data_IF_852222746140
#
_entry.id   IF_852222746140
#
_cell.length_a   1.000
_cell.length_b   1.000
_cell.length_c   1.000
_cell.angle_alpha   90.00
_cell.angle_beta   90.00
_cell.angle_gamma   90.00
#
_symmetry.space_group_name_H-M   'P 1'
#
loop_
_entity.id
_entity.type
_entity.pdbx_description
1 polymer ?
#
# COMPACT_ATOMS: atom_id res chain seq x y z
N UNK A 1 -33.48 -10.51 9.38
CA UNK A 1 -32.39 -11.45 8.10
C UNK A 1 -31.49 -11.93 9.24
N UNK A 2 -31.29 -13.22 9.02
CA UNK A 2 -30.21 -14.00 9.55
C UNK A 2 -29.01 -14.03 8.42
N UNK A 3 -27.77 -14.02 8.84
CA UNK A 3 -26.99 -14.04 8.32
C UNK A 3 -25.66 -15.40 9.04
N UNK A 4 -25.35 -16.23 8.35
CA UNK A 4 -24.51 -17.68 8.58
C UNK A 4 -23.64 -17.51 8.88
N UNK A 5 -22.54 -16.28 7.83
CA UNK A 5 -21.38 -15.93 8.41
C UNK A 5 -20.86 -14.41 8.20
N UNK A 6 -19.82 -13.52 9.05
CA UNK A 6 -19.71 -12.49 8.46
C UNK A 6 -18.30 -12.84 7.53
N UNK A 7 -17.80 -11.33 6.56
CA UNK A 7 -16.84 -10.82 6.58
C UNK A 7 -16.48 -9.54 6.78
N UNK A 8 -15.74 -8.88 7.72
CA UNK A 8 -15.45 -7.71 8.21
C UNK A 8 -14.14 -7.11 7.11
N UNK A 9 -13.94 -5.97 6.81
CA UNK A 9 -13.12 -5.41 6.02
C UNK A 9 -12.83 -3.87 7.32
N UNK A 10 -11.95 -4.10 8.60
CA UNK A 10 -12.09 -3.06 9.09
C UNK A 10 -11.34 -1.97 8.88
N UNK A 11 -11.64 -1.01 8.85
CA UNK A 11 -11.13 0.44 8.40
C UNK A 11 -9.94 1.37 9.94
N UNK A 12 -11.29 1.02 10.91
CA UNK A 12 -10.73 1.52 11.97
C UNK A 12 -10.86 0.96 13.33
N UNK A 13 -11.21 -0.22 13.52
CA UNK A 13 -11.22 -0.97 14.40
C UNK A 13 -9.99 -1.32 14.80
N UNK A 14 -9.76 -1.62 16.21
CA UNK A 14 -8.34 -2.02 16.53
C UNK A 14 -7.88 -3.86 16.68
N UNK A 15 -7.15 -4.40 16.28
CA UNK A 15 -7.19 -5.62 16.43
C UNK A 15 -7.68 -6.50 17.62
N UNK A 16 -7.56 -5.72 19.03
CA UNK A 16 -8.65 -6.12 19.86
C UNK A 16 -9.68 -6.05 20.27
N UNK A 17 -10.14 -4.91 19.30
CA UNK A 17 -12.33 -5.20 19.25
C UNK A 17 -12.10 -5.86 18.45
N UNK A 18 -11.37 -6.39 17.37
CA UNK A 18 -11.98 -7.66 16.38
C UNK A 18 -11.48 -9.04 17.05
N UNK A 19 -10.73 -8.94 17.99
CA UNK A 19 -10.90 -10.34 18.48
C UNK A 19 -11.89 -10.68 19.65
N UNK A 20 -12.11 -9.29 20.41
CA UNK A 20 -13.35 -9.16 20.96
C UNK A 20 -14.54 -10.06 19.89
N UNK A 21 -15.07 -9.25 19.03
CA UNK A 21 -15.39 -9.20 17.87
C UNK A 21 -16.11 -10.89 17.68
N UNK A 22 -14.74 -11.77 17.64
CA UNK A 22 -14.40 -13.17 17.16
C UNK A 22 -15.41 -14.04 18.07
N UNK A 23 -14.47 -13.24 19.26
CA UNK A 23 -14.57 -14.35 20.52
C UNK A 23 -16.19 -14.78 21.17
N UNK A 24 -17.13 -13.25 21.14
CA UNK A 24 -18.22 -13.01 21.50
C UNK A 24 -19.85 -13.10 20.31
N UNK A 25 -18.70 -13.60 18.91
CA UNK A 25 -20.32 -13.52 17.94
C UNK A 25 -20.45 -15.31 17.70
N UNK A 26 -21.88 -15.81 17.76
CA UNK A 26 -22.41 -17.21 17.55
C UNK A 26 -21.64 -17.29 16.07
N UNK A 27 -21.69 -16.35 15.06
CA UNK A 27 -21.46 -16.82 13.89
C UNK A 27 -20.05 -16.44 13.48
N UNK A 28 -19.65 -17.50 12.30
CA UNK A 28 -18.36 -17.29 12.18
C UNK A 28 -17.55 -15.81 11.09
N UNK A 29 -16.89 -15.17 11.61
CA UNK A 29 -16.40 -14.35 11.27
C UNK A 29 -14.80 -14.32 10.72
N UNK A 30 -14.83 -13.86 9.44
CA UNK A 30 -13.35 -13.42 8.70
C UNK A 30 -13.31 -11.90 8.62
N UNK A 31 -12.13 -11.97 8.91
CA UNK A 31 -11.65 -10.64 8.92
C UNK A 31 -10.46 -10.19 7.58
N UNK A 32 -10.89 -9.62 6.58
CA UNK A 32 -9.90 -9.19 5.59
C UNK A 32 -8.93 -8.39 5.69
N UNK A 33 -7.83 -8.23 5.31
CA UNK A 33 -6.78 -7.14 5.25
C UNK A 33 -5.89 -6.52 6.65
N UNK A 34 -6.09 -7.45 7.65
CA UNK A 34 -6.19 -7.25 8.77
C UNK A 34 -5.21 -8.21 9.42
N UNK A 35 -3.99 -7.79 10.06
CA UNK A 35 -3.81 -9.43 10.60
C UNK A 35 -4.23 -9.14 12.08
N UNK A 36 -4.45 -10.31 12.45
CA UNK A 36 -5.08 -10.64 14.05
C UNK A 36 -4.19 -11.33 14.85
N UNK A 37 -3.55 -10.85 16.16
CA UNK A 37 -2.87 -11.37 16.96
C UNK A 37 -3.40 -12.71 17.86
N UNK A 38 -4.73 -12.97 18.32
CA UNK A 38 -4.98 -14.19 18.91
C UNK A 38 -5.83 -15.30 17.76
N UNK A 39 -6.94 -14.50 17.44
CA UNK A 39 -7.70 -15.16 16.43
C UNK A 39 -6.71 -15.70 14.55
N UNK A 40 -5.37 -15.72 14.42
CA UNK A 40 -4.99 -15.70 13.20
C UNK A 40 -5.90 -16.13 12.09
N UNK A 41 -6.18 -17.34 12.50
CA UNK A 41 -7.29 -18.33 11.64
C UNK A 41 -8.38 -17.71 11.11
N UNK A 42 -8.92 -16.55 11.69
CA UNK A 42 -9.53 -15.86 11.27
C UNK A 42 -9.85 -14.66 10.17
N UNK A 43 -7.94 -14.43 10.28
CA UNK A 43 -7.32 -13.22 9.14
C UNK A 43 -6.94 -13.46 7.85
N UNK A 44 -7.62 -13.01 7.03
CA UNK A 44 -6.49 -13.51 5.85
C UNK A 44 -5.91 -11.90 5.31
N UNK A 45 -4.53 -11.46 5.45
CA UNK A 45 -4.13 -10.37 4.80
C UNK A 45 -2.77 -10.37 3.93
N UNK A 46 -2.77 -9.05 3.57
CA UNK A 46 -1.35 -8.99 2.84
C UNK A 46 -0.50 -7.98 3.58
N UNK A 47 0.91 -8.36 3.30
CA UNK A 47 2.00 -7.69 4.25
C UNK A 47 2.44 -6.34 3.40
N UNK A 48 1.49 -5.48 3.31
CA UNK A 48 1.92 -3.88 2.71
C UNK A 48 3.51 -3.41 3.66
N UNK A 49 3.78 -3.86 4.41
CA UNK A 49 5.32 -3.32 4.80
C UNK A 49 6.02 -3.82 4.21
N UNK A 50 6.54 -5.27 3.69
CA UNK A 50 7.35 -5.73 3.03
C UNK A 50 6.95 -5.49 1.46
N UNK A 51 6.04 -5.54 1.12
CA UNK A 51 5.53 -4.81 -0.56
C UNK A 51 6.11 -3.43 -0.67
N UNK A 52 6.12 -2.60 0.39
CA UNK A 52 6.26 -1.17 0.31
C UNK A 52 8.10 -1.48 0.32
N UNK A 53 8.66 -2.14 1.53
CA UNK A 53 9.93 -2.13 1.42
C UNK A 53 10.67 -2.69 -0.12
N UNK A 54 9.75 -3.96 -0.89
CA UNK A 54 10.34 -4.00 -2.10
C UNK A 54 10.57 -3.00 -3.15
N UNK A 55 9.29 -2.83 -3.56
CA UNK A 55 8.88 -1.59 -4.40
C UNK A 55 9.95 -0.27 -4.08
N UNK A 56 10.36 0.15 -2.86
CA UNK A 56 11.38 1.26 -2.94
C UNK A 56 12.71 0.85 -2.98
N UNK A 57 13.27 -0.81 -2.74
CA UNK A 57 14.29 -1.11 -2.98
C UNK A 57 14.59 -1.36 -4.58
N UNK A 58 13.54 -1.81 -5.15
CA UNK A 58 13.26 -1.78 -6.29
C UNK A 58 13.88 -0.26 -7.26
N UNK A 59 13.35 0.51 -6.52
CA UNK A 59 13.90 2.12 -6.63
C UNK A 59 15.55 2.21 -6.71
N UNK A 60 16.13 2.38 -5.29
CA UNK A 60 17.12 1.92 -4.91
C UNK A 60 17.91 1.35 -6.01
N UNK A 61 18.05 0.02 -6.38
CA UNK A 61 18.24 -0.64 -7.31
C UNK A 61 18.71 -0.13 -8.38
N UNK A 62 17.86 0.74 -8.58
CA UNK A 62 17.33 1.43 -10.01
C UNK A 62 18.24 2.66 -10.26
N UNK A 63 19.11 2.85 -9.00
CA UNK A 63 19.68 4.50 -8.69
C UNK A 63 19.30 5.06 -7.95
N UNK A 64 17.61 5.15 -7.37
CA UNK A 64 17.37 6.15 -7.16
C UNK A 64 18.09 6.39 -5.33
N UNK A 65 18.21 7.65 -4.87
CA UNK A 65 18.74 7.63 -3.95
C UNK A 65 17.84 8.82 -3.29
N UNK A 66 17.47 9.89 -3.54
CA UNK A 66 16.11 10.85 -3.36
C UNK A 66 15.03 10.53 -3.39
N UNK A 67 14.46 9.81 -2.96
CA UNK A 67 13.02 9.19 -2.97
C UNK A 67 12.12 9.75 -1.70
N UNK A 68 10.54 10.50 -2.35
CA UNK A 68 9.69 10.86 -1.64
C UNK A 68 8.67 10.16 -1.82
N UNK A 69 7.86 10.10 -0.62
CA UNK A 69 6.70 9.22 -0.54
C UNK A 69 5.46 10.08 0.26
N UNK A 70 4.48 9.65 -0.42
CA UNK A 70 3.27 10.21 0.31
C UNK A 70 2.61 9.33 1.17
N UNK A 71 2.29 9.20 2.45
CA UNK A 71 1.84 8.29 2.98
C UNK A 71 0.22 8.42 2.96
N UNK A 72 -0.80 6.99 2.61
CA UNK A 72 -1.95 7.23 3.16
C UNK A 72 -2.01 7.83 4.42
N UNK A 73 -3.69 8.07 4.70
CA UNK A 73 -4.10 8.37 6.27
C UNK A 73 -3.55 7.54 7.25
N UNK A 74 -2.75 8.43 8.33
CA UNK A 74 -1.98 7.48 9.22
C UNK A 74 -2.64 6.75 10.95
N UNK A 75 -4.16 7.73 10.54
CA UNK A 75 -4.77 6.81 10.90
C UNK A 75 -5.27 5.85 10.35
N UNK A 76 -4.70 4.98 9.37
CA UNK A 76 -5.20 3.95 8.75
C UNK A 76 -3.69 2.85 8.90
N UNK A 77 -3.67 1.74 9.64
CA UNK A 77 -2.87 0.63 9.68
C UNK A 77 -1.91 0.37 8.67
N UNK A 78 -2.98 0.21 7.41
CA UNK A 78 -2.29 0.13 5.87
C UNK A 78 -1.33 1.34 5.76
N UNK A 79 -1.54 1.85 5.97
CA UNK A 79 -0.90 3.98 5.76
C UNK A 79 0.68 3.64 6.85
N UNK A 80 0.61 3.26 8.00
CA UNK A 80 1.49 3.24 8.86
C UNK A 80 2.17 2.30 8.16
N UNK A 81 2.33 0.66 7.53
CA UNK A 81 3.01 -0.29 7.46
C UNK A 81 3.57 0.01 6.32
N UNK A 82 3.06 0.63 4.92
CA UNK A 82 3.77 1.43 3.71
C UNK A 82 4.52 2.28 4.15
N UNK A 83 4.11 3.30 5.39
CA UNK A 83 5.79 4.24 5.49
C UNK A 83 6.40 3.46 6.20
N UNK A 84 6.10 2.46 6.83
CA UNK A 84 7.44 1.76 7.60
C UNK A 84 7.96 0.70 7.15
N UNK A 85 7.93 0.42 5.61
CA UNK A 85 8.13 -0.39 4.55
C UNK A 85 9.25 0.48 3.78
N UNK A 86 8.41 1.73 3.86
CA UNK A 86 9.78 2.58 3.34
C UNK A 86 10.58 3.18 3.89
N UNK A 87 10.91 3.59 5.10
CA UNK A 87 11.48 3.58 6.31
C UNK A 87 12.60 2.47 6.14
N UNK A 88 12.54 1.18 6.14
CA UNK A 88 12.99 0.30 6.46
C UNK A 88 13.85 -0.17 5.31
N UNK A 89 13.29 0.26 3.88
CA UNK A 89 14.06 -0.24 3.03
C UNK A 89 15.19 1.06 2.73
N UNK A 90 15.11 2.35 2.83
CA UNK A 90 15.93 3.17 3.23
C UNK A 90 17.33 2.70 3.73
N UNK A 91 16.83 2.37 5.04
CA UNK A 91 17.75 1.89 6.27
C UNK A 91 18.63 0.65 5.66
N UNK A 92 17.63 0.01 5.31
CA UNK A 92 18.42 -1.29 4.66
C UNK A 92 19.71 -1.09 3.76
N UNK A 93 19.52 0.06 2.97
CA UNK A 93 20.07 0.73 1.92
C UNK A 93 21.48 1.73 2.34
N UNK A 94 21.39 1.70 3.89
CA UNK A 94 22.29 3.12 4.08
C UNK A 94 21.35 4.39 3.48
N UNK A 95 20.50 4.53 3.41
CA UNK A 95 20.02 5.71 2.72
C UNK A 95 19.21 6.80 4.43
N UNK A 96 19.42 7.70 4.34
CA UNK A 96 19.17 8.23 5.66
C UNK A 96 17.40 9.08 5.50
N UNK A 97 16.50 8.38 6.50
CA UNK A 97 14.90 9.00 5.96
C UNK A 97 15.21 10.82 6.53
N UNK A 98 14.72 11.41 5.29
CA UNK A 98 14.46 12.67 5.49
C UNK A 98 13.02 13.20 5.72
N UNK A 99 12.44 13.86 6.76
CA UNK A 99 10.73 13.89 6.73
C UNK A 99 10.44 14.81 6.20
N UNK A 100 11.45 15.64 5.27
CA UNK A 100 10.93 16.41 4.84
C UNK A 100 10.45 16.01 3.16
N UNK A 101 10.77 14.82 2.82
CA UNK A 101 10.64 13.84 1.54
C UNK A 101 9.09 13.19 1.84
N UNK A 102 8.88 13.46 3.00
CA UNK A 102 7.66 12.35 3.39
C UNK A 102 6.41 13.63 3.45
N UNK A 103 5.37 13.28 2.63
CA UNK A 103 4.09 14.29 2.97
C UNK A 103 3.12 13.39 3.20
N UNK A 104 1.75 13.75 3.65
CA UNK A 104 0.52 12.99 4.16
C UNK A 104 -0.22 13.16 2.80
N UNK A 105 -1.33 12.14 2.71
CA UNK A 105 -2.24 11.63 1.55
C UNK A 105 -3.24 11.65 2.29
N UNK A 106 -4.55 11.19 1.97
CA UNK A 106 -5.51 10.89 2.32
C UNK A 106 -6.56 10.61 0.78
N UNK A 107 -6.16 9.25 0.54
CA UNK A 107 -6.63 7.77 -0.40
C UNK A 107 -7.30 8.58 -1.55
N UNK A 108 -6.93 9.94 -2.23
CA UNK A 108 -7.40 10.17 -2.95
C UNK A 108 -6.93 11.10 -3.73
N UNK A 109 -7.34 11.33 -5.17
CA UNK A 109 -6.49 12.56 -6.42
C UNK A 109 -5.86 13.62 -5.92
N UNK A 110 -6.83 14.02 -5.04
CA UNK A 110 -6.64 15.35 -4.53
C UNK A 110 -5.53 15.62 -3.39
N UNK A 111 -5.38 14.78 -2.85
CA UNK A 111 -4.51 14.91 -1.36
C UNK A 111 -3.26 14.26 -1.98
N UNK A 112 -2.92 13.30 -3.07
CA UNK A 112 -1.48 13.54 -3.93
C UNK A 112 -1.27 14.24 -4.19
N UNK A 113 -1.89 15.50 -4.94
CA UNK A 113 -1.43 16.41 -6.04
C UNK A 113 -1.33 17.32 -4.55
N UNK A 114 -1.88 17.51 -3.31
CA UNK A 114 -1.65 18.36 -2.67
C UNK A 114 -0.39 18.30 -1.55
N UNK A 115 0.01 16.55 -1.86
CA UNK A 115 1.39 16.43 -0.71
C UNK A 115 2.31 16.88 -1.92
N UNK A 116 2.07 16.47 -3.07
CA UNK A 116 3.58 16.96 -4.29
C UNK A 116 3.33 18.92 -4.29
N UNK A 117 2.69 19.83 -4.10
CA UNK A 117 2.48 21.12 -3.99
C UNK A 117 3.54 21.60 -2.29
N UNK A 118 3.01 20.36 -1.33
CA UNK A 118 4.09 20.23 0.01
C UNK A 118 5.47 20.48 -0.68
N UNK A 119 6.02 19.12 -1.56
CA UNK A 119 7.11 18.50 -0.82
C UNK A 119 7.61 20.02 -1.97
N UNK A 120 6.92 20.55 -3.21
CA UNK A 120 7.88 21.20 -3.95
C UNK A 120 8.30 22.29 -3.42
N UNK A 121 7.30 22.97 -2.46
CA UNK A 121 6.95 24.34 -1.68
C UNK A 121 8.52 24.12 -0.83
N UNK A 122 8.85 22.65 -0.22
CA UNK A 122 9.91 22.61 1.10
C UNK A 122 11.15 22.83 0.03
N UNK A 123 11.14 23.22 -1.34
CA UNK A 123 12.73 23.23 -1.87
C UNK A 123 13.18 21.87 -1.87
N UNK A 124 12.61 20.72 -1.62
CA UNK A 124 13.56 19.55 -2.03
C UNK A 124 13.53 18.90 -3.10
N UNK A 125 14.61 18.39 -3.58
CA UNK A 125 14.96 17.34 -4.31
C UNK A 125 14.62 15.94 -4.32
N UNK A 126 13.67 15.22 -5.14
CA UNK A 126 13.66 13.77 -5.39
C UNK A 126 13.40 13.61 -6.73
N UNK A 127 14.29 12.10 -7.26
CA UNK A 127 14.29 11.67 -8.38
C UNK A 127 13.16 10.44 -8.54
N UNK A 128 12.87 10.12 -7.42
CA UNK A 128 11.67 8.83 -7.17
C UNK A 128 10.59 9.31 -6.12
N UNK A 129 8.99 9.09 -6.25
CA UNK A 129 8.05 9.34 -5.63
C UNK A 129 7.34 7.67 -5.74
N UNK A 130 7.10 7.70 -4.43
CA UNK A 130 6.34 6.52 -3.91
C UNK A 130 5.00 6.75 -3.30
N UNK A 131 3.95 6.90 -3.78
CA UNK A 131 2.50 7.13 -3.16
C UNK A 131 2.19 5.71 -2.52
N UNK A 132 0.82 6.06 -1.69
CA UNK A 132 0.48 5.03 -0.99
C UNK A 132 -0.34 4.11 -1.43
N UNK A 133 -1.59 4.83 -2.88
CA UNK A 133 -2.35 4.11 -3.32
C UNK A 133 -2.15 4.80 -5.05
N UNK A 134 -2.29 3.80 -5.75
CA UNK A 134 -2.82 4.55 -7.30
C UNK A 134 -3.35 5.69 -7.76
N UNK A 135 -4.75 6.10 -7.29
CA UNK A 135 -5.06 7.80 -6.94
C UNK A 135 -4.32 8.55 -6.48
N UNK A 136 -3.76 8.86 -5.53
CA UNK A 136 -2.72 9.92 -5.02
C UNK A 136 -1.45 10.04 -5.96
N UNK A 137 -1.22 8.60 -6.58
CA UNK A 137 -0.17 8.74 -7.63
C UNK A 137 -0.33 9.38 -8.66
N UNK A 138 -1.91 8.97 -9.17
CA UNK A 138 -2.15 10.03 -10.06
C UNK A 138 -2.41 11.45 -10.00
N UNK A 139 -2.86 11.91 -8.82
CA UNK A 139 -3.19 13.46 -8.24
C UNK A 139 -1.25 13.96 -8.65
N UNK A 140 -0.29 13.16 -7.98
CA UNK A 140 0.88 13.38 -8.11
C UNK A 140 1.30 13.59 -9.78
N UNK A 141 1.70 13.03 -10.37
CA UNK A 141 1.63 12.87 -11.47
C UNK A 141 1.15 14.10 -12.08
N UNK A 142 -0.14 14.15 -12.43
CA UNK A 142 -0.84 15.44 -12.56
C UNK A 142 -0.28 17.02 -11.99
N UNK A 143 -0.08 16.73 -10.63
CA UNK A 143 0.66 18.20 -10.49
C UNK A 143 2.15 18.32 -10.55
N UNK A 144 2.90 17.35 -10.32
CA UNK A 144 4.24 17.26 -11.09
C UNK A 144 4.30 17.91 -12.40
N UNK A 145 3.33 17.19 -13.78
CA UNK A 145 3.02 17.87 -14.90
C UNK A 145 3.00 19.01 -15.06
N UNK A 146 1.89 19.92 -13.88
CA UNK A 146 1.22 21.26 -13.89
C UNK A 146 2.41 22.24 -13.11
N UNK A 147 3.22 21.74 -12.95
CA UNK A 147 4.58 22.38 -12.09
C UNK A 147 5.78 21.66 -13.35
N UNK A 148 5.63 21.58 -13.95
CA UNK A 148 6.64 21.27 -15.95
C UNK A 148 7.59 20.14 -14.91
N UNK A 149 7.63 19.68 -14.23
CA UNK A 149 8.18 18.31 -13.49
C UNK A 149 7.95 17.20 -14.52
N UNK A 150 8.71 16.75 -15.01
CA UNK A 150 8.48 15.58 -16.28
C UNK A 150 8.88 14.03 -15.36
N UNK A 151 7.35 13.57 -15.38
CA UNK A 151 7.57 11.83 -15.58
C UNK A 151 7.26 10.70 -16.40
N UNK A 152 8.29 9.93 -16.72
CA UNK A 152 9.29 9.60 -15.55
C UNK A 152 10.69 10.62 -15.62
N UNK A 153 10.56 11.34 -16.79
CA UNK A 153 12.18 11.87 -17.17
C UNK A 153 12.79 12.83 -16.22
N UNK A 154 12.08 13.37 -15.29
CA UNK A 154 12.80 13.97 -13.65
C UNK A 154 12.18 13.40 -12.48
N UNK A 155 11.54 13.21 -12.53
CA UNK A 155 11.00 12.20 -11.34
C UNK A 155 10.05 10.76 -11.84
N UNK A 156 10.65 8.90 -10.94
CA UNK A 156 9.71 8.23 -11.22
C UNK A 156 8.81 8.16 -10.26
N UNK A 157 7.88 7.64 -10.69
CA UNK A 157 6.51 7.39 -9.85
C UNK A 157 5.91 5.83 -9.44
N UNK A 158 5.58 5.59 -8.53
CA UNK A 158 5.32 4.36 -8.03
C UNK A 158 3.84 4.56 -7.59
N UNK A 159 2.81 3.37 -7.56
CA UNK A 159 1.77 3.71 -6.59
C UNK A 159 1.52 2.38 -6.08
N UNK A 160 0.49 2.46 -5.90
CA UNK A 160 -0.45 1.29 -4.92
C UNK A 160 -1.52 0.56 -5.33
N UNK A 161 -1.89 -1.04 -5.27
CA UNK A 161 -3.28 -1.11 -5.67
C UNK A 161 -3.61 -1.76 -7.27
N UNK A 162 -2.82 -1.50 -8.12
CA UNK A 162 -2.55 -1.41 -9.41
C UNK A 162 -4.12 -1.56 -10.08
N UNK A 163 -4.79 -0.16 -9.80
CA UNK A 163 -6.23 -0.16 -10.26
C UNK A 163 -6.24 -0.42 -11.82
N UNK A 164 -7.09 -0.50 -12.06
CA UNK A 164 -7.65 -0.77 -13.70
C UNK A 164 -7.17 0.13 -14.58
N UNK A 165 -7.22 1.76 -14.10
CA UNK A 165 -6.63 2.91 -14.70
C UNK A 165 -5.50 3.07 -15.03
N UNK A 166 -4.55 2.08 -13.98
CA UNK A 166 -3.06 2.48 -14.12
C UNK A 166 -2.36 2.44 -15.47
N UNK A 167 -2.41 1.08 -16.44
CA UNK A 167 -1.91 1.15 -17.55
C UNK A 167 -2.60 2.13 -18.53
N UNK A 168 -3.31 2.96 -18.34
CA UNK A 168 -3.89 3.93 -19.76
C UNK A 168 -4.02 5.31 -19.14
N UNK A 169 -3.31 5.97 -18.36
CA UNK A 169 -3.05 6.98 -18.01
C UNK A 169 -1.55 7.03 -18.56
N UNK A 170 -0.95 8.69 -19.03
CA UNK A 170 0.65 8.75 -19.41
C UNK A 170 0.82 9.60 -18.14
N UNK A 171 2.11 8.52 -17.64
CA UNK A 171 2.90 7.97 -18.33
C UNK A 171 1.80 6.56 -18.08
N UNK A 172 1.87 5.07 -18.48
CA UNK A 172 1.38 4.63 -17.65
C UNK A 172 2.06 4.20 -16.33
N UNK A 173 1.28 3.57 -15.06
CA UNK A 173 1.58 3.84 -14.25
C UNK A 173 1.97 2.89 -13.35
N UNK A 174 3.49 2.41 -12.82
CA UNK A 174 4.22 1.37 -12.23
C UNK A 174 3.21 1.54 -10.94
N UNK A 175 3.03 0.06 -10.76
CA UNK A 175 1.94 -0.30 -8.96
C UNK A 175 2.35 -1.47 -8.68
N UNK A 176 2.81 -1.23 -7.07
CA UNK A 176 2.44 -2.62 -6.58
C UNK A 176 0.92 -3.11 -6.38
N UNK A 177 0.88 -4.27 -7.53
CA UNK A 177 -0.62 -5.04 -7.14
C UNK A 177 -0.88 -5.89 -5.74
N UNK A 178 -1.65 -5.45 -4.89
CA UNK A 178 -2.25 -6.51 -3.57
C UNK A 178 -3.24 -7.45 -4.77
N UNK A 179 -3.01 -8.52 -3.67
CA UNK A 179 -3.64 -9.98 -4.66
C UNK A 179 -5.28 -10.06 -3.66
N UNK A 180 -6.15 -9.56 -4.62
CA UNK A 180 -7.14 -8.75 -3.57
C UNK A 180 -8.44 -9.96 -4.20
N UNK A 181 -8.55 -10.33 -4.93
CA UNK A 181 -8.95 -11.54 -5.41
C UNK A 181 -8.67 -12.92 -4.66
N UNK A 182 -7.51 -13.11 -4.70
CA UNK A 182 -6.84 -14.44 -4.41
C UNK A 182 -7.01 -13.96 -2.98
N UNK A 183 -7.09 -13.15 -2.15
CA UNK A 183 -7.54 -12.64 -0.90
C UNK A 183 -9.07 -13.44 -0.68
N UNK A 184 -9.91 -12.54 -1.57
CA UNK A 184 -11.32 -12.90 -1.25
C UNK A 184 -11.78 -14.49 -1.33
N UNK A 185 -11.20 -14.74 -2.07
CA UNK A 185 -11.48 -16.21 -2.88
C UNK A 185 -11.04 -17.32 -1.43
N UNK A 186 -9.58 -16.76 -0.72
CA UNK A 186 -8.85 -17.40 0.67
C UNK A 186 -9.81 -17.01 1.67
N UNK A 187 -10.94 -16.25 1.92
CA UNK A 187 -11.27 -15.52 2.91
C UNK A 187 -12.77 -16.22 2.70
N UNK A 188 -13.49 -16.58 1.57
CA UNK A 188 -14.63 -17.23 1.10
C UNK A 188 -14.26 -19.01 1.44
N UNK A 189 -13.22 -19.42 1.20
CA UNK A 189 -13.16 -20.96 1.00
C UNK A 189 -13.29 -20.90 2.82
N UNK A 190 -12.09 -20.30 3.54
CA UNK A 190 -11.47 -20.63 5.15
C UNK A 190 -13.14 -20.76 5.47
N UNK A 191 -14.37 -19.43 5.32
CA UNK A 191 -15.34 -19.35 5.86
C UNK A 191 -16.90 -20.74 5.51
N UNK A 192 -16.13 -20.90 4.27
CA UNK A 192 -16.90 -22.58 4.43
C UNK A 192 -16.34 -23.55 5.04
N UNK A 193 -15.33 -23.64 5.00
CA UNK A 193 -14.78 -24.53 5.88
C UNK A 193 -14.84 -24.71 6.93
N UNK A 194 -14.85 -23.42 7.95
CA UNK A 194 -15.53 -23.26 9.12
C UNK A 194 -17.27 -23.80 9.41
N UNK A 195 -17.54 -23.26 8.13
CA UNK A 195 -19.82 -23.62 8.45
C UNK A 195 -19.37 -25.14 8.72
N UNK A 196 -18.86 -25.85 7.60
CA UNK A 196 -18.87 -27.26 7.72
C UNK A 196 -17.86 -28.00 8.85
N UNK A 197 -17.69 -26.93 9.89
CA UNK A 197 -17.21 -27.63 10.91
C UNK A 197 -15.58 -28.22 11.07
N UNK A 198 -15.03 -27.60 9.88
CA UNK A 198 -13.19 -28.26 9.80
C UNK A 198 -12.85 -27.75 10.71
N UNK A 199 -11.54 -28.02 10.91
CA UNK A 199 -10.25 -27.18 11.97
C UNK A 199 -9.40 -25.85 10.75
N UNK A 200 -9.33 -25.33 11.50
CA UNK A 200 -8.29 -23.96 11.02
C UNK A 200 -7.01 -24.72 9.98
N UNK A 201 -6.85 -24.27 9.25
CA UNK A 201 -5.78 -24.34 8.34
C UNK A 201 -4.81 -23.32 9.18
N UNK A 202 -3.80 -23.28 8.22
CA UNK A 202 -2.15 -21.93 8.75
C UNK A 202 -3.10 -20.74 8.22
N UNK A 203 -2.46 -19.62 9.05
CA UNK A 203 -2.48 -18.86 8.59
C UNK A 203 -1.80 -18.57 7.18
N UNK A 204 -2.26 -17.74 5.82
CA UNK A 204 -1.48 -17.83 4.85
C UNK A 204 -1.71 -15.74 4.40
N UNK A 205 -0.32 -15.79 4.57
CA UNK A 205 0.31 -14.39 3.83
C UNK A 205 0.09 -14.08 2.72
N UNK A 206 -0.16 -12.94 2.16
CA UNK A 206 -0.30 -12.52 0.95
C UNK A 206 1.09 -11.52 0.67
N UNK A 207 1.48 -11.58 -0.37
CA UNK A 207 2.22 -9.84 -0.22
C UNK A 207 2.12 -9.52 -2.04
N UNK A 208 2.22 -8.02 -2.37
CA UNK A 208 2.19 -7.85 -3.34
C UNK A 208 3.24 -7.99 -4.48
N UNK A 209 3.04 -7.71 -5.80
CA UNK A 209 4.16 -7.99 -6.67
C UNK A 209 3.77 -6.51 -7.56
N UNK A 210 5.48 -5.92 -7.37
CA UNK A 210 5.32 -4.88 -8.36
C UNK A 210 5.71 -4.58 -9.89
N UNK A 211 4.35 -4.24 -10.21
CA UNK A 211 4.17 -4.30 -11.91
C UNK A 211 5.07 -2.77 -12.46
N UNK A 212 6.01 -2.89 -12.92
CA UNK A 212 7.27 -1.72 -13.72
C UNK A 212 6.16 -1.31 -15.08
N UNK A 213 6.28 -0.03 -15.55
CA UNK A 213 5.47 0.36 -16.48
C UNK A 213 6.26 1.62 -16.54
N UNK A 214 6.14 2.50 -17.61
CA UNK A 214 6.34 3.68 -18.13
C UNK A 214 6.82 4.76 -16.98
N UNK A 215 6.23 4.93 -16.25
CA UNK A 215 6.54 5.83 -15.38
C UNK A 215 7.58 5.86 -14.18
N UNK A 216 8.19 4.76 -14.54
CA UNK A 216 9.75 4.44 -14.29
C UNK A 216 10.94 4.15 -15.00
N UNK A 217 11.63 5.11 -14.81
CA UNK A 217 12.97 4.78 -15.34
C UNK A 217 14.21 4.50 -14.46
N UNK A 218 15.81 4.40 -14.78
CA UNK A 218 16.60 4.42 -13.97
C UNK A 218 17.04 6.11 -13.63
N UNK A 219 17.63 6.01 -12.40
CA UNK A 219 17.74 7.07 -11.65
C UNK A 219 18.94 7.82 -12.07
N UNK A 220 19.17 8.70 -11.89
CA UNK A 220 20.84 9.30 -11.86
C UNK A 220 21.73 8.86 -11.21
N UNK A 221 22.62 7.70 -12.12
CA UNK A 221 24.01 7.22 -12.13
C UNK A 221 24.96 8.48 -11.25
N UNK A 222 25.16 7.84 -9.81
CA UNK A 222 26.08 8.81 -9.18
C UNK A 222 27.67 8.10 -8.89
#
# INVERSE_FOLDING_TARGET
MRCDAVIIYPRFLSVEALDEIIEKCEQPIMVLNRRLRKNSSHSVWSDHKASCQDAVSQLIEKGHREIAFITGSLDSPTGVERLSGYKDALAQHGIAVRDALIAEGKWNPASGAAAVSQLLTRGETFTALVASNDDMAIGAIRQLHENGVATPGAVSVIGFDDVAIAPYIVPSLSSVRIPVTEMIQETISRMIFMLDGGEFKPQQTFSGELILRDSVIDGPHR
#
